data_IF_636963658949
#
_entry.id   IF_636963658949
#
_cell.length_a   1.000
_cell.length_b   1.000
_cell.length_c   1.000
_cell.angle_alpha   90.00
_cell.angle_beta   90.00
_cell.angle_gamma   90.00
#
_symmetry.space_group_name_H-M   'P 1'
#
loop_
_entity.id
_entity.type
_entity.pdbx_description
1 polymer ?
#
# COMPACT_ATOMS: atom_id res chain seq x y z
N UNK A 1 49.09 6.45 -25.67
CA UNK A 1 47.42 6.68 -26.13
C UNK A 1 46.19 5.54 -25.18
N UNK A 2 46.63 4.16 -25.52
CA UNK A 2 45.67 3.13 -25.25
C UNK A 2 45.59 2.86 -23.50
N UNK A 3 46.72 3.17 -22.91
CA UNK A 3 46.53 3.51 -21.56
C UNK A 3 45.79 3.95 -20.51
N UNK A 4 45.71 5.64 -21.53
CA UNK A 4 44.47 6.65 -21.25
C UNK A 4 43.45 6.08 -21.36
N UNK A 5 43.14 5.54 -22.56
CA UNK A 5 41.90 4.92 -22.76
C UNK A 5 41.32 3.65 -21.94
N UNK A 6 41.97 2.72 -22.07
CA UNK A 6 42.01 1.59 -20.82
C UNK A 6 41.33 2.24 -19.15
N UNK A 7 42.11 2.92 -18.86
CA UNK A 7 41.60 4.14 -17.44
C UNK A 7 39.88 4.85 -17.29
N UNK A 8 40.00 5.06 -18.58
CA UNK A 8 38.75 5.69 -18.46
C UNK A 8 37.82 5.18 -18.79
N UNK A 9 38.06 3.62 -19.34
CA UNK A 9 36.59 2.54 -19.57
C UNK A 9 36.75 2.09 -18.84
N UNK A 10 37.70 1.59 -17.74
CA UNK A 10 37.41 1.53 -16.01
C UNK A 10 36.79 2.41 -15.50
N UNK A 11 36.92 3.98 -15.51
CA UNK A 11 36.14 4.85 -14.97
C UNK A 11 34.79 4.44 -14.93
N UNK A 12 34.23 5.08 -16.22
CA UNK A 12 32.83 4.76 -16.73
C UNK A 12 32.32 3.48 -16.17
N UNK A 13 33.18 2.20 -16.23
CA UNK A 13 32.07 0.92 -15.61
C UNK A 13 31.61 1.38 -14.03
N UNK A 14 32.96 2.16 -13.54
CA UNK A 14 32.61 2.08 -12.11
C UNK A 14 31.89 2.82 -11.81
N UNK A 15 31.26 4.17 -12.40
CA UNK A 15 30.20 5.22 -12.41
C UNK A 15 28.57 4.26 -12.78
N UNK A 16 29.43 3.15 -13.82
CA UNK A 16 27.53 2.59 -14.05
C UNK A 16 27.49 1.63 -12.87
N UNK A 17 28.45 1.12 -12.62
CA UNK A 17 27.99 0.23 -11.56
C UNK A 17 27.01 0.62 -10.32
N UNK A 18 27.97 1.84 -10.09
CA UNK A 18 27.48 2.76 -8.91
C UNK A 18 25.79 3.30 -8.59
N UNK A 19 25.56 3.76 -10.15
CA UNK A 19 24.34 3.95 -10.40
C UNK A 19 22.94 3.23 -10.72
N UNK A 20 23.59 1.66 -10.79
CA UNK A 20 22.82 0.28 -10.89
C UNK A 20 22.56 0.20 -9.34
N UNK A 21 23.23 0.34 -8.60
CA UNK A 21 23.62 -0.39 -7.37
C UNK A 21 22.53 0.23 -6.48
N UNK A 22 22.69 2.02 -6.54
CA UNK A 22 21.73 3.04 -5.67
C UNK A 22 20.46 2.75 -6.65
N UNK A 23 20.19 2.55 -7.52
CA UNK A 23 18.51 2.25 -8.08
C UNK A 23 18.10 1.08 -7.50
N UNK A 24 18.63 -0.42 -7.48
CA UNK A 24 18.29 -1.69 -6.94
C UNK A 24 18.21 -1.07 -5.20
N UNK A 25 18.82 -0.48 -4.59
CA UNK A 25 18.47 0.03 -3.33
C UNK A 25 17.33 0.67 -2.77
N UNK A 26 16.88 1.64 -3.93
CA UNK A 26 15.65 2.89 -3.87
C UNK A 26 14.43 2.01 -4.14
N UNK A 27 14.73 0.77 -4.89
CA UNK A 27 13.37 -0.03 -5.24
C UNK A 27 12.94 -1.02 -4.05
N UNK A 28 14.11 -1.66 -2.98
CA UNK A 28 13.75 -2.40 -2.21
C UNK A 28 12.83 -1.29 -1.05
N UNK A 29 13.72 -0.58 -1.20
CA UNK A 29 13.06 0.42 0.30
C UNK A 29 11.16 0.46 0.25
N UNK A 30 11.02 0.89 -1.21
CA UNK A 30 9.58 0.99 -1.59
C UNK A 30 8.33 -0.06 -1.42
N UNK A 31 9.29 -1.03 -1.88
CA UNK A 31 8.34 -2.10 -1.60
C UNK A 31 7.73 -2.89 0.08
N UNK A 32 8.42 -2.55 0.79
CA UNK A 32 8.40 -3.19 2.63
C UNK A 32 7.22 -2.15 3.12
N UNK A 33 6.65 -1.12 2.89
CA UNK A 33 5.75 -0.18 3.99
C UNK A 33 4.34 -0.91 3.94
N UNK A 34 4.01 -1.90 4.47
CA UNK A 34 2.78 -1.32 4.93
C UNK A 34 2.27 -3.49 4.90
N UNK A 35 3.38 -3.97 5.32
CA UNK A 35 2.92 -6.07 4.98
C UNK A 35 3.51 -6.09 5.94
N UNK A 36 2.57 -6.98 6.83
CA UNK A 36 2.78 -7.96 7.82
C UNK A 36 2.55 -9.76 7.37
N UNK A 37 3.81 -10.05 7.30
CA UNK A 37 3.44 -11.65 7.00
C UNK A 37 4.10 -12.50 8.37
N UNK A 38 2.77 -13.75 8.78
CA UNK A 38 3.47 -14.74 9.67
C UNK A 38 3.59 -15.76 8.86
N UNK A 39 4.93 -16.66 9.73
CA UNK A 39 4.77 -18.17 8.76
C UNK A 39 5.47 -18.09 7.38
N UNK A 40 4.92 -19.06 6.54
CA UNK A 40 5.32 -19.13 5.07
C UNK A 40 4.44 -18.72 4.28
N UNK A 41 3.46 -17.87 4.85
CA UNK A 41 2.74 -16.84 4.08
C UNK A 41 3.81 -15.62 3.66
N UNK A 42 3.77 -15.10 2.30
CA UNK A 42 4.06 -13.73 1.65
C UNK A 42 2.59 -13.21 0.82
N UNK A 43 2.45 -11.86 1.10
CA UNK A 43 1.79 -11.23 0.26
C UNK A 43 2.64 -9.98 0.09
N UNK A 44 2.17 -9.28 -0.81
CA UNK A 44 2.46 -7.91 -1.55
C UNK A 44 1.14 -7.25 -1.54
N UNK A 45 1.21 -5.71 -1.08
CA UNK A 45 0.45 -4.93 -1.49
C UNK A 45 0.83 -4.21 -2.69
N UNK A 46 -0.11 -4.24 -3.48
CA UNK A 46 0.11 -3.45 -4.80
C UNK A 46 -1.33 -2.43 -4.88
N UNK A 47 -0.55 -1.19 -5.37
CA UNK A 47 -0.97 0.17 -5.05
C UNK A 47 -0.78 0.83 -6.42
N UNK A 48 -1.91 1.29 -7.34
CA UNK A 48 -1.29 1.57 -8.41
C UNK A 48 -2.77 2.79 -8.70
N UNK A 49 -2.61 3.63 -10.05
CA UNK A 49 -3.19 4.98 -10.53
C UNK A 49 -3.82 4.25 -11.30
N UNK A 50 -5.09 5.00 -11.89
CA UNK A 50 -5.78 5.18 -12.98
C UNK A 50 -5.64 4.49 -13.87
N UNK A 51 -3.98 4.82 -14.59
CA UNK A 51 -3.27 3.48 -15.65
C UNK A 51 -2.48 2.46 -15.24
N UNK A 52 -2.39 2.19 -14.07
CA UNK A 52 -2.15 1.11 -13.45
C UNK A 52 -0.52 0.83 -13.59
N UNK A 53 0.11 2.25 -13.41
CA UNK A 53 1.25 2.75 -12.54
C UNK A 53 1.09 2.52 -11.32
N UNK A 54 2.58 1.79 -10.89
CA UNK A 54 3.01 1.79 -9.33
C UNK A 54 2.46 3.76 -8.83
N UNK A 55 1.34 3.66 -7.86
CA UNK A 55 1.03 4.72 -7.52
C UNK A 55 2.01 5.00 -6.21
N UNK A 56 2.15 6.77 -6.21
CA UNK A 56 3.04 7.33 -5.41
C UNK A 56 2.78 8.33 -4.18
N UNK A 57 2.68 7.76 -2.80
CA UNK A 57 1.78 8.28 -2.38
C UNK A 57 2.54 10.06 -1.42
N UNK A 58 1.50 10.76 -0.97
CA UNK A 58 1.88 11.77 -0.45
C UNK A 58 2.17 12.95 -1.34
N UNK A 59 2.05 12.90 -2.54
CA UNK A 59 2.05 14.31 -3.14
C UNK A 59 0.56 14.83 -3.67
N UNK A 60 -0.47 14.00 -2.99
CA UNK A 60 -2.15 14.59 -3.46
C UNK A 60 -2.78 16.09 -2.30
N UNK A 61 -2.61 16.79 -3.02
CA UNK A 61 -3.38 18.09 -1.92
C UNK A 61 -5.09 18.20 -2.77
N UNK A 62 -5.75 17.72 -2.17
CA UNK A 62 -7.00 17.88 -2.32
C UNK A 62 -7.89 18.96 -1.49
N UNK A 63 -8.70 19.84 -2.53
CA UNK A 63 -9.79 20.51 -2.11
C UNK A 63 -11.09 19.52 -1.99
N UNK A 64 -11.71 20.54 -0.93
CA UNK A 64 -13.56 19.54 -0.70
C UNK A 64 -14.46 19.59 -2.32
N UNK A 65 -14.67 18.24 -2.13
CA UNK A 65 -15.05 17.74 -3.48
C UNK A 65 -13.94 16.43 -4.46
N UNK A 66 -12.98 16.92 -4.38
CA UNK A 66 -11.52 16.02 -5.41
C UNK A 66 -11.59 14.90 -4.68
N UNK A 67 -11.13 14.08 -5.95
CA UNK A 67 -11.26 12.63 -6.04
C UNK A 67 -10.01 12.29 -6.52
N UNK A 68 -9.52 11.38 -6.09
CA UNK A 68 -7.75 10.58 -6.75
C UNK A 68 -8.19 9.24 -6.55
N UNK A 69 -7.57 8.85 -8.28
CA UNK A 69 -7.66 7.36 -8.64
C UNK A 69 -6.34 6.62 -8.23
N UNK A 70 -6.95 5.75 -6.92
CA UNK A 70 -5.70 5.07 -6.17
C UNK A 70 -6.56 3.39 -6.18
N UNK A 71 -6.09 2.76 -6.47
CA UNK A 71 -6.61 0.93 -7.01
C UNK A 71 -5.30 0.38 -5.70
N UNK A 72 -5.98 -0.19 -4.80
CA UNK A 72 -5.37 -0.84 -4.05
C UNK A 72 -5.76 -2.37 -3.91
N UNK A 73 -4.96 -3.75 -3.73
CA UNK A 73 -5.24 -4.96 -3.71
C UNK A 73 -3.94 -5.91 -3.10
N UNK A 74 -3.86 -6.85 -3.19
CA UNK A 74 -3.25 -7.70 -2.38
C UNK A 74 -2.79 -9.02 -3.25
N UNK A 75 -1.82 -8.97 -3.48
CA UNK A 75 -1.43 -10.79 -3.93
C UNK A 75 -0.25 -11.22 -3.41
N UNK A 76 -0.54 -12.79 -3.61
CA UNK A 76 -0.12 -13.82 -2.59
C UNK A 76 0.99 -14.18 -3.35
N UNK A 77 2.24 -13.77 -3.06
CA UNK A 77 3.16 -14.24 -3.61
C UNK A 77 3.97 -14.84 -3.07
N UNK A 78 3.28 -16.01 -2.21
CA UNK A 78 4.13 -16.98 -1.73
C UNK A 78 3.30 -18.55 -2.15
N UNK A 79 3.76 -19.24 -1.37
CA UNK A 79 3.50 -20.62 -2.00
C UNK A 79 2.18 -21.41 -0.81
N UNK A 80 1.49 -20.64 -0.28
CA UNK A 80 0.52 -20.98 0.71
C UNK A 80 -0.94 -20.59 0.48
N UNK A 81 -1.70 -21.02 0.51
CA UNK A 81 -2.79 -20.18 0.02
C UNK A 81 -3.50 -19.33 2.06
N UNK A 82 -3.54 -18.15 1.62
CA UNK A 82 -3.71 -17.05 2.15
C UNK A 82 -5.25 -16.53 3.01
N UNK A 83 -5.09 -16.08 4.37
CA UNK A 83 -6.51 -15.42 4.91
C UNK A 83 -5.66 -13.64 4.87
N UNK A 84 -6.06 -13.07 3.93
CA UNK A 84 -5.80 -11.45 3.88
C UNK A 84 -7.25 -10.24 4.92
N UNK A 85 -5.90 -9.48 5.47
CA UNK A 85 -6.65 -8.28 6.52
C UNK A 85 -5.78 -7.06 6.19
N UNK A 86 -6.48 -5.67 6.11
CA UNK A 86 -6.24 -4.76 5.92
C UNK A 86 -6.40 -3.50 6.99
N UNK A 87 -5.90 -2.84 6.99
CA UNK A 87 -5.98 -1.38 8.59
C UNK A 87 -5.98 -0.43 7.26
N UNK A 88 -6.06 0.57 7.45
CA UNK A 88 -5.87 1.89 6.80
C UNK A 88 -6.10 2.85 8.29
N UNK A 89 -5.08 3.66 7.62
CA UNK A 89 -4.95 4.96 8.59
C UNK A 89 -5.18 6.62 7.72
N UNK A 90 -5.79 7.22 8.62
CA UNK A 90 -5.79 8.43 7.67
C UNK A 90 -5.15 9.38 8.63
N UNK A 91 -3.92 10.37 7.89
CA UNK A 91 -3.72 11.55 8.76
C UNK A 91 -3.64 12.50 7.65
N UNK A 92 -3.10 13.76 8.01
CA UNK A 92 -2.00 14.73 7.06
C UNK A 92 -0.94 14.42 7.06
N UNK A 93 -0.23 14.78 5.75
CA UNK A 93 1.59 14.51 6.01
C UNK A 93 2.17 15.65 6.87
N UNK A 94 1.55 16.79 7.37
CA UNK A 94 1.99 17.27 8.03
C UNK A 94 1.49 17.07 9.19
N UNK A 95 1.34 17.07 10.64
CA UNK A 95 0.26 16.96 11.97
C UNK A 95 -0.09 18.04 11.93
N UNK A 96 -1.76 18.10 12.24
CA UNK A 96 -2.64 19.10 12.55
C UNK A 96 -3.21 19.09 14.07
N UNK A 97 -3.25 20.09 14.65
CA UNK A 97 -3.91 20.17 15.92
C UNK A 97 -4.86 20.88 15.95
N UNK A 98 -6.07 21.68 14.83
CA UNK A 98 -6.97 22.39 14.96
C UNK A 98 -7.83 21.76 14.19
N UNK A 99 -7.82 19.75 14.04
CA UNK A 99 -8.21 19.13 12.99
C UNK A 99 -8.38 17.88 14.02
N UNK A 100 -9.79 17.67 14.75
CA UNK A 100 -10.53 16.50 15.15
C UNK A 100 -9.98 15.00 14.62
N UNK A 101 -9.31 13.86 15.50
CA UNK A 101 -9.39 12.82 14.62
C UNK A 101 -10.54 12.48 13.94
N UNK A 102 -12.24 12.54 14.95
CA UNK A 102 -13.17 11.72 14.16
C UNK A 102 -13.29 13.24 12.38
N UNK A 103 -12.70 14.22 12.51
CA UNK A 103 -13.18 14.50 11.25
C UNK A 103 -12.39 13.93 10.06
N UNK A 104 -11.35 13.01 10.45
CA UNK A 104 -10.52 12.30 9.42
C UNK A 104 -11.37 11.32 8.37
N UNK A 105 -12.85 10.90 9.00
CA UNK A 105 -14.11 10.34 8.26
C UNK A 105 -14.34 11.44 7.10
N UNK A 106 -13.92 12.88 7.31
CA UNK A 106 -14.03 13.29 5.94
C UNK A 106 -12.99 12.96 4.44
N UNK A 107 -12.03 12.72 4.82
CA UNK A 107 -11.20 11.51 3.67
C UNK A 107 -11.95 10.34 3.62
N UNK A 108 -12.67 10.25 2.69
CA UNK A 108 -13.63 9.15 2.38
C UNK A 108 -12.80 8.41 1.11
N UNK A 109 -13.21 6.75 1.28
CA UNK A 109 -12.35 5.85 0.82
C UNK A 109 -13.29 4.63 0.34
N UNK A 110 -13.55 4.76 -0.68
CA UNK A 110 -15.03 3.53 -1.53
C UNK A 110 -14.55 2.51 -1.35
N UNK A 111 -14.74 1.69 -0.47
CA UNK A 111 -14.25 0.56 0.59
C UNK A 111 -15.05 -0.98 -0.65
N UNK A 112 -14.58 -1.60 -1.44
CA UNK A 112 -15.33 -2.38 -2.33
C UNK A 112 -16.33 -3.69 -1.46
N UNK A 113 -17.40 -4.26 -1.61
CA UNK A 113 -17.72 -5.38 -1.10
C UNK A 113 -17.39 -6.42 -0.69
N UNK A 114 -16.01 -6.92 -1.67
CA UNK A 114 -15.63 -8.04 -1.06
C UNK A 114 -14.99 -8.41 0.46
N UNK A 115 -15.00 -6.81 0.74
CA UNK A 115 -13.81 -6.56 1.87
C UNK A 115 -14.78 -6.36 3.62
N UNK A 116 -14.60 -6.67 4.33
CA UNK A 116 -15.96 -6.52 5.67
C UNK A 116 -15.03 -6.01 6.31
N UNK A 117 -15.45 -4.92 6.88
CA UNK A 117 -14.94 -4.61 8.35
C UNK A 117 -15.28 -5.02 9.53
N UNK A 118 -14.63 -5.40 10.68
CA UNK A 118 -14.99 -5.73 11.86
C UNK A 118 -12.95 -5.35 12.54
N UNK A 119 -13.88 -4.72 13.99
CA UNK A 119 -12.87 -4.32 14.63
C UNK A 119 -11.34 -3.45 14.31
N UNK A 120 -11.88 -2.58 13.12
CA UNK A 120 -11.02 -2.00 12.30
C UNK A 120 -9.97 -2.38 11.57
N UNK A 121 -9.93 -3.54 11.13
CA UNK A 121 -9.71 -4.05 10.09
C UNK A 121 -10.71 -4.42 9.37
N UNK A 122 -10.09 -4.83 7.85
CA UNK A 122 -10.92 -4.98 6.80
C UNK A 122 -10.74 -6.41 6.40
N UNK A 123 -11.51 -7.52 5.99
CA UNK A 123 -11.67 -8.72 5.81
C UNK A 123 -11.51 -9.09 4.83
N UNK A 124 -11.02 -9.71 3.57
CA UNK A 124 -11.11 -10.76 2.56
C UNK A 124 -11.82 -11.46 2.70
N UNK A 125 -13.10 -11.85 1.78
CA UNK A 125 -13.94 -12.77 2.29
C UNK A 125 -13.61 -14.01 1.75
N UNK A 126 -12.39 -14.31 0.98
CA UNK A 126 -11.99 -15.36 0.02
C UNK A 126 -10.72 -15.83 0.28
N UNK A 127 -10.48 -17.11 0.17
CA UNK A 127 -9.13 -17.55 0.40
C UNK A 127 -8.21 -17.12 -0.76
N UNK A 128 -7.08 -16.78 -0.52
CA UNK A 128 -6.40 -16.19 -1.54
C UNK A 128 -5.38 -17.22 -1.99
N UNK A 129 -5.34 -17.68 -3.12
CA UNK A 129 -4.27 -18.93 -3.90
C UNK A 129 -2.81 -17.81 -3.93
N UNK A 130 -2.11 -19.17 -4.32
CA UNK A 130 -0.74 -19.10 -4.03
C UNK A 130 -0.68 -17.92 -5.72
N UNK A 131 -0.22 -17.10 -5.97
CA UNK A 131 -0.33 -16.30 -7.43
C UNK A 131 -1.75 -15.38 -7.68
N UNK A 132 -2.57 -15.58 -6.65
CA UNK A 132 -3.64 -15.02 -6.81
C UNK A 132 -3.91 -13.38 -6.46
N UNK A 133 -4.08 -12.27 -6.74
CA UNK A 133 -4.62 -11.02 -5.87
C UNK A 133 -6.11 -10.99 -6.13
N UNK A 134 -5.94 -10.12 -4.77
CA UNK A 134 -7.63 -9.97 -4.54
C UNK A 134 -8.09 -8.81 -4.80
N UNK A 135 -9.71 -9.24 -4.97
CA UNK A 135 -10.73 -7.99 -5.72
C UNK A 135 -10.13 -6.49 -4.71
N UNK A 136 -9.96 -5.80 -6.35
CA UNK A 136 -9.52 -3.98 -5.37
C UNK A 136 -10.31 -3.80 -3.66
N UNK A 137 -9.48 -3.44 -2.44
CA UNK A 137 -10.15 -3.02 -1.57
C UNK A 137 -10.61 -1.71 -1.64
N UNK A 138 -10.21 -0.87 -2.08
CA UNK A 138 -10.70 0.38 -2.74
C UNK A 138 -9.95 0.68 -4.55
N UNK A 139 -10.73 1.47 -4.80
CA UNK A 139 -10.02 2.42 -6.33
C UNK A 139 -10.20 3.93 -5.99
N UNK A 140 -10.68 4.61 -4.73
CA UNK A 140 -10.48 5.86 -5.27
C UNK A 140 -10.55 6.57 -3.84
N UNK A 141 -9.89 7.95 -3.76
CA UNK A 141 -9.83 8.35 -2.40
C UNK A 141 -10.57 9.91 -2.62
N UNK A 142 -11.29 10.69 -1.84
CA UNK A 142 -12.10 11.99 -1.70
C UNK A 142 -12.24 12.48 -0.85
N UNK A 143 -11.86 13.58 -0.60
CA UNK A 143 -12.72 14.71 0.41
C UNK A 143 -13.55 15.40 0.14
N UNK A 144 -14.71 14.50 1.36
CA UNK A 144 -16.15 15.04 1.40
C UNK A 144 -16.15 17.27 0.82
N UNK A 145 -17.04 17.05 0.30
CA UNK A 145 -17.55 18.30 0.15
C UNK A 145 -17.88 18.87 1.25
N UNK A 146 -18.39 18.49 2.27
CA UNK A 146 -18.22 19.01 4.11
C UNK A 146 -17.25 19.35 4.74
N UNK A 147 -16.15 19.04 4.06
CA UNK A 147 -14.57 19.17 4.60
C UNK A 147 -14.83 20.59 4.38
N UNK A 148 -14.21 21.91 5.54
CA UNK A 148 -13.73 23.36 5.88
C UNK A 148 -12.80 23.57 5.19
N UNK A 149 -12.47 24.48 4.99
CA UNK A 149 -10.79 25.25 4.45
C UNK A 149 -9.62 24.81 5.20
N UNK A 150 -10.09 24.07 6.67
CA UNK A 150 -8.64 23.35 7.22
C UNK A 150 -8.31 22.23 6.86
N UNK A 151 -9.05 21.84 5.78
CA UNK A 151 -8.95 20.54 4.92
C UNK A 151 -8.22 20.91 3.40
N UNK A 152 -7.92 22.38 2.97
CA UNK A 152 -7.72 22.65 1.54
C UNK A 152 -6.16 22.97 1.51
N UNK A 153 -5.51 22.42 0.94
CA UNK A 153 -4.20 22.96 0.20
C UNK A 153 -3.12 22.24 1.63
N UNK A 154 -3.46 20.80 1.89
CA UNK A 154 -3.51 19.54 2.92
C UNK A 154 -3.35 18.74 1.95
N UNK A 155 -1.61 18.41 2.44
CA UNK A 155 -1.29 16.60 1.95
C UNK A 155 -1.50 16.01 2.93
N UNK A 156 -2.78 14.99 1.84
CA UNK A 156 -3.54 14.01 2.86
C UNK A 156 -2.63 12.29 2.61
N UNK A 157 -2.71 12.03 3.82
CA UNK A 157 -2.18 10.79 3.90
C UNK A 157 -3.51 9.47 3.86
N UNK A 158 -3.20 8.39 3.57
CA UNK A 158 -4.20 7.05 3.59
C UNK A 158 -3.29 5.85 3.78
N UNK A 159 -2.91 5.75 4.71
CA UNK A 159 -1.94 4.82 5.11
C UNK A 159 -2.52 3.19 5.25
N UNK A 160 -2.31 2.30 3.85
CA UNK A 160 -3.02 0.63 3.99
C UNK A 160 -1.63 -0.21 4.34
N UNK A 161 -2.06 -0.89 5.49
CA UNK A 161 -1.19 -1.86 5.98
C UNK A 161 -2.00 -2.95 5.68
N UNK A 162 -1.51 -4.42 4.71
CA UNK A 162 -1.82 -5.43 4.67
C UNK A 162 -1.56 -6.69 5.68
N UNK A 163 -2.15 -7.27 6.00
CA UNK A 163 -1.57 -9.02 6.83
C UNK A 163 -1.97 -10.35 5.91
N UNK A 164 -1.21 -10.98 6.15
CA UNK A 164 -1.57 -12.52 5.51
C UNK A 164 -1.35 -13.24 6.59
N UNK A 165 -1.77 -14.20 6.92
CA UNK A 165 -1.76 -15.68 7.89
C UNK A 165 -2.33 -16.97 6.74
N UNK A 166 -1.57 -17.96 6.98
CA UNK A 166 -2.46 -19.53 6.28
C UNK A 166 -3.54 -19.65 6.28
N UNK A 167 -3.98 -19.93 5.02
CA UNK A 167 -5.61 -20.45 5.06
C UNK A 167 -5.67 -22.18 5.07
N UNK A 168 -4.77 -22.89 4.98
CA UNK A 168 -4.57 -24.07 5.25
C UNK A 168 -4.77 -24.34 6.82
N UNK A 169 -5.99 -25.46 7.04
CA UNK A 169 -6.01 -25.45 8.63
C UNK A 169 -6.25 -24.35 9.41
N UNK A 170 -6.39 -23.35 9.05
CA UNK A 170 -6.80 -21.97 9.78
C UNK A 170 -7.97 -21.26 9.34
N UNK A 171 -9.28 -22.38 9.95
CA UNK A 171 -10.71 -21.75 9.38
C UNK A 171 -10.86 -22.42 8.06
N UNK A 172 -12.53 -22.39 7.63
CA UNK A 172 -13.26 -22.87 6.89
C UNK A 172 -13.56 -21.19 6.00
N UNK A 173 -13.59 -20.42 6.49
CA UNK A 173 -13.94 -18.67 6.57
C UNK A 173 -12.71 -18.20 7.38
N UNK A 174 -12.66 -16.35 7.03
CA UNK A 174 -11.60 -15.80 7.51
C UNK A 174 -12.29 -14.98 8.85
N UNK A 175 -13.59 -15.36 8.99
CA UNK A 175 -14.10 -15.04 10.75
C UNK A 175 -13.76 -16.27 12.10
N UNK A 176 -13.20 -17.22 11.41
CA UNK A 176 -12.27 -18.61 12.12
C UNK A 176 -11.18 -18.24 11.50
N UNK A 177 -10.73 -17.68 11.66
CA UNK A 177 -8.98 -17.72 11.17
C UNK A 177 -8.38 -17.16 12.48
N UNK A 178 -7.10 -17.57 12.82
CA UNK A 178 -6.56 -17.26 14.47
C UNK A 178 -5.51 -16.81 13.66
N UNK A 179 -4.24 -16.49 14.75
CA UNK A 179 -2.77 -15.91 14.59
C UNK A 179 -2.21 -14.77 14.09
N UNK A 180 -3.59 -13.92 13.61
CA UNK A 180 -3.42 -12.58 13.34
C UNK A 180 -2.22 -11.65 13.74
N UNK A 181 -1.71 -11.05 13.33
CA UNK A 181 -0.56 -10.55 14.14
C UNK A 181 -1.39 -8.91 14.53
N UNK A 182 -0.41 -8.41 15.42
CA UNK A 182 -0.75 -7.18 16.54
C UNK A 182 -0.61 -6.16 15.59
#
# INVERSE_FOLDING_TARGET
MKKKLVGVVLLLALLAGAVYSTLALFSDSQAKKGIITTGQVKIALIEEDAKGAPYVQGNEVLAPGDEINRVVSVENVGNKAAWVRIKVAKSFVVPRTDIEPAELRLIEVDYQSKWVEKDGFYYYQEKLAPGAETAPFFKHVKLNLAADNRFSNQKINVDVTAAGIQADHNGTKIADAIGWPN
#
